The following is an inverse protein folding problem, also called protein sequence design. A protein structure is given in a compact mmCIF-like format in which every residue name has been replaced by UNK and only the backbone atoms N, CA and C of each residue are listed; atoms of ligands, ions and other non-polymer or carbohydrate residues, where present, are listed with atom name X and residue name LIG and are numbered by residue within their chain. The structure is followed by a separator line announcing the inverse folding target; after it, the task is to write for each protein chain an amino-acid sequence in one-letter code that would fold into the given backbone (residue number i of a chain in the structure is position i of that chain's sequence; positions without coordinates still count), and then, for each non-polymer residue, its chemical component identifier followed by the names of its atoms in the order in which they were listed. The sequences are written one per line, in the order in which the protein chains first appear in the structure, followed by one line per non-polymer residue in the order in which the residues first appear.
data_IF_500288566076
#
_entry.id   IF_500288566076
#
_cell.length_a   1.000
_cell.length_b   1.000
_cell.length_c   1.000
_cell.angle_alpha   90.00
_cell.angle_beta   90.00
_cell.angle_gamma   90.00
#
_symmetry.space_group_name_H-M   'P 1'
#
loop_
_entity.id
_entity.type
_entity.pdbx_description
1 polymer ?
#
# COMPACT_ATOMS: atom_id res chain seq x y z
N UNK A 1 17.96 -14.39 6.96
CA UNK A 1 17.65 -15.62 7.63
C UNK A 1 17.77 -15.38 9.57
N UNK A 2 19.36 -15.26 10.00
CA UNK A 2 19.51 -14.99 11.34
C UNK A 2 18.94 -14.04 11.85
N UNK A 3 18.94 -12.75 11.11
CA UNK A 3 18.48 -11.40 11.77
C UNK A 3 16.89 -11.58 11.74
N UNK A 4 15.98 -12.67 10.86
CA UNK A 4 14.73 -12.58 11.57
C UNK A 4 14.74 -13.70 12.56
N UNK A 5 15.15 -14.47 12.88
CA UNK A 5 15.63 -15.73 13.97
C UNK A 5 16.12 -14.91 15.34
N UNK A 6 17.45 -14.12 15.31
CA UNK A 6 17.40 -13.05 16.41
C UNK A 6 16.38 -11.89 16.45
N UNK A 7 15.20 -11.29 15.22
CA UNK A 7 14.50 -10.63 15.98
C UNK A 7 13.34 -11.17 16.63
N UNK A 8 13.26 -12.46 17.13
CA UNK A 8 12.04 -13.10 17.32
C UNK A 8 11.06 -13.24 16.35
N UNK A 9 11.01 -12.85 14.94
CA UNK A 9 10.25 -13.19 14.10
C UNK A 9 9.70 -14.21 13.46
N UNK A 10 10.81 -15.27 13.47
CA UNK A 10 10.71 -16.82 13.53
C UNK A 10 11.41 -17.72 14.21
N UNK A 11 10.41 -18.43 14.33
CA UNK A 11 10.96 -19.48 15.16
C UNK A 11 11.00 -21.19 14.19
N UNK A 12 12.03 -22.10 14.82
CA UNK A 12 11.93 -23.23 14.34
C UNK A 12 10.85 -24.16 14.64
N UNK A 13 10.08 -24.78 13.83
CA UNK A 13 8.69 -25.68 13.89
C UNK A 13 8.58 -26.90 13.53
N UNK A 14 8.17 -27.84 13.55
CA UNK A 14 7.98 -29.49 12.82
C UNK A 14 6.54 -29.03 13.02
N UNK A 15 6.14 -28.13 11.52
CA UNK A 15 4.51 -27.90 11.52
C UNK A 15 3.96 -29.06 9.98
N UNK A 16 3.22 -29.28 9.45
CA UNK A 16 3.07 -30.65 8.64
C UNK A 16 2.90 -29.82 7.66
N UNK A 17 2.33 -28.78 7.41
CA UNK A 17 2.51 -27.72 6.80
C UNK A 17 3.69 -27.17 6.26
N UNK A 18 4.17 -27.02 5.05
CA UNK A 18 5.12 -25.71 4.25
C UNK A 18 5.02 -25.29 3.23
N UNK A 19 5.79 -23.80 3.47
CA UNK A 19 5.81 -22.87 1.80
C UNK A 19 6.69 -22.60 1.33
N UNK A 20 6.94 -22.75 -0.02
CA UNK A 20 8.16 -22.28 -0.29
C UNK A 20 8.70 -20.97 -0.06
N UNK A 21 9.96 -20.49 -0.01
CA UNK A 21 10.20 -19.33 0.16
C UNK A 21 11.39 -18.75 -0.88
N UNK A 22 11.28 -17.77 -1.23
CA UNK A 22 11.76 -17.25 -2.29
C UNK A 22 12.65 -15.72 -1.72
N UNK A 23 13.82 -15.57 -2.33
CA UNK A 23 14.43 -14.07 -2.12
C UNK A 23 14.21 -13.31 -3.53
N UNK A 24 13.48 -11.79 -2.91
CA UNK A 24 13.56 -11.41 -4.13
C UNK A 24 14.39 -10.04 -3.79
N UNK A 25 15.33 -9.36 -4.78
CA UNK A 25 15.95 -8.27 -5.20
C UNK A 25 14.79 -6.60 -5.17
N UNK A 26 15.06 -6.13 -3.88
CA UNK A 26 14.91 -4.60 -4.40
C UNK A 26 15.44 -3.78 -5.21
N UNK A 27 14.53 -2.88 -5.13
CA UNK A 27 15.40 -1.94 -6.24
C UNK A 27 16.69 -0.89 -5.79
N UNK A 28 16.77 -1.12 -4.39
CA UNK A 28 18.07 -0.66 -3.39
C UNK A 28 18.61 -1.41 -3.26
N UNK A 29 18.87 -2.85 -3.96
CA UNK A 29 19.80 -3.53 -3.89
C UNK A 29 19.89 -4.79 -2.78
N UNK A 30 18.98 -4.59 -1.72
CA UNK A 30 18.46 -5.71 -0.58
C UNK A 30 17.48 -6.73 -0.84
N UNK A 31 18.18 -7.90 -0.53
CA UNK A 31 16.79 -8.90 -0.72
C UNK A 31 15.74 -9.13 0.43
N UNK A 32 14.44 -9.07 0.02
CA UNK A 32 13.23 -9.22 0.96
C UNK A 32 13.49 -11.09 0.42
N UNK A 33 12.68 -11.72 1.95
CA UNK A 33 12.41 -12.44 1.98
C UNK A 33 10.91 -12.66 1.97
N UNK A 34 10.47 -13.67 0.63
CA UNK A 34 9.10 -13.81 0.21
C UNK A 34 8.45 -15.17 0.32
N UNK A 35 7.86 -15.16 1.23
CA UNK A 35 6.62 -16.90 1.63
C UNK A 35 5.88 -17.22 0.57
N UNK A 36 5.52 -17.92 -0.35
CA UNK A 36 4.28 -17.95 -0.84
C UNK A 36 3.37 -18.83 -0.49
N UNK A 37 2.25 -17.60 0.23
CA UNK A 37 1.23 -18.16 0.95
C UNK A 37 0.15 -18.41 0.14
N UNK A 38 0.49 -18.52 -1.39
CA UNK A 38 -0.94 -19.13 -2.26
C UNK A 38 -1.79 -20.31 -1.72
N UNK A 39 -1.14 -21.17 -1.68
CA UNK A 39 -1.69 -22.35 -1.23
C UNK A 39 -2.71 -22.44 -0.58
N UNK A 40 -1.69 -22.20 1.19
CA UNK A 40 -2.08 -21.46 2.13
C UNK A 40 -4.02 -20.27 1.93
N UNK A 41 -3.26 -19.34 1.37
CA UNK A 41 -4.59 -18.62 1.19
C UNK A 41 -5.73 -19.23 0.67
N UNK A 42 -5.98 -20.16 -0.18
CA UNK A 42 -6.99 -21.06 -0.49
C UNK A 42 -7.53 -21.72 0.22
N UNK A 43 -7.06 -22.35 1.01
CA UNK A 43 -7.71 -23.14 2.05
C UNK A 43 -7.91 -22.56 3.81
N UNK A 44 -7.70 -20.89 4.04
CA UNK A 44 -7.76 -20.46 4.71
C UNK A 44 -9.71 -19.68 4.42
N UNK A 45 -10.32 -19.40 5.40
CA UNK A 45 -11.80 -19.30 5.46
C UNK A 45 -11.49 -17.19 5.38
N UNK A 46 -11.65 -16.64 4.13
CA UNK A 46 -11.28 -15.23 3.62
C UNK A 46 -12.38 -14.33 5.10
N UNK A 47 -11.78 -13.55 5.57
CA UNK A 47 -12.08 -12.93 6.39
C UNK A 47 -12.07 -11.31 5.74
N UNK A 48 -13.77 -10.86 5.43
CA UNK A 48 -13.56 -10.15 4.42
C UNK A 48 -14.01 -9.07 5.01
N UNK A 49 -13.14 -7.93 5.15
CA UNK A 49 -13.83 -6.31 5.47
C UNK A 49 -13.61 -5.60 4.12
N UNK A 50 -14.58 -4.54 3.95
CA UNK A 50 -14.08 -3.83 3.08
C UNK A 50 -13.12 -2.62 3.71
N UNK A 51 -12.27 -2.80 2.04
CA UNK A 51 -10.76 -1.83 2.72
C UNK A 51 -11.96 -0.14 2.10
N UNK A 52 -12.29 0.77 2.94
CA UNK A 52 -12.77 1.74 2.64
C UNK A 52 -11.80 2.25 1.28
N UNK A 53 -12.75 3.06 0.58
CA UNK A 53 -11.67 4.04 -0.78
C UNK A 53 -11.61 5.16 -0.06
N UNK A 54 -10.60 5.25 -0.39
CA UNK A 54 -9.85 6.78 -0.30
C UNK A 54 -10.30 7.81 0.22
N UNK A 55 -11.44 8.40 -0.73
CA UNK A 55 -12.56 9.07 -0.67
C UNK A 55 -13.90 8.67 0.16
N UNK A 56 -14.48 7.69 0.80
CA UNK A 56 -14.76 7.14 1.66
C UNK A 56 -14.49 8.10 3.12
N UNK A 57 -12.95 7.47 3.19
CA UNK A 57 -12.51 8.18 4.62
C UNK A 57 -12.48 9.74 4.59
N UNK A 58 -11.97 10.25 3.74
CA UNK A 58 -12.40 11.52 3.66
C UNK A 58 -13.48 12.11 3.73
N UNK A 59 -14.77 11.76 3.71
CA UNK A 59 -16.17 12.19 3.66
C UNK A 59 -16.51 11.92 4.66
N UNK A 60 -15.76 10.92 5.52
CA UNK A 60 -15.70 10.79 7.30
C UNK A 60 -15.36 11.74 7.95
N UNK A 61 -13.98 12.45 7.19
CA UNK A 61 -13.29 13.16 8.22
C UNK A 61 -14.11 14.61 7.70
N UNK A 62 -14.87 14.83 9.04
CA UNK A 62 -15.77 16.05 8.39
C UNK A 62 -14.50 17.41 8.68
N UNK A 63 -15.30 18.66 8.42
CA UNK A 63 -15.05 19.75 7.86
C UNK A 63 -13.64 20.52 9.17
N UNK A 64 -12.39 19.97 8.59
CA UNK A 64 -11.70 20.19 9.75
C UNK A 64 -10.86 21.25 9.02
N UNK A 65 -9.91 22.01 9.82
CA UNK A 65 -9.43 22.83 9.30
C UNK A 65 -7.96 22.72 8.13
N UNK A 66 -7.84 21.24 8.76
CA UNK A 66 -6.64 20.75 7.85
C UNK A 66 -7.10 20.24 6.41
N UNK A 67 -8.14 19.55 6.68
CA UNK A 67 -9.36 19.27 5.26
C UNK A 67 -9.62 20.41 4.03
N UNK A 68 -9.75 21.20 4.48
CA UNK A 68 -9.68 22.58 3.90
C UNK A 68 -9.03 23.21 3.44
N UNK A 69 -7.62 22.72 4.42
CA UNK A 69 -6.48 23.75 3.39
C UNK A 69 -5.28 22.40 2.50
N UNK A 70 -5.83 21.09 2.76
CA UNK A 70 -5.27 20.49 1.93
C UNK A 70 -6.24 20.94 0.05
N UNK A 71 -7.41 20.68 0.39
CA UNK A 71 -8.39 21.03 -1.08
C UNK A 71 -8.13 22.43 -1.69
N UNK A 72 -7.61 23.55 -0.63
CA UNK A 72 -7.45 24.92 -1.31
C UNK A 72 -5.89 24.84 -2.00
N UNK A 73 -4.94 24.17 -1.40
CA UNK A 73 -3.38 23.94 -1.77
C UNK A 73 -3.19 23.07 -3.01
N UNK A 74 -4.24 21.78 -3.31
CA UNK A 74 -4.17 21.15 -4.57
C UNK A 74 -5.06 21.90 -5.63
N UNK A 75 -6.27 22.74 -5.66
CA UNK A 75 -6.79 23.41 -6.69
C UNK A 75 -6.25 24.46 -7.15
N UNK A 76 -4.76 24.99 -6.47
CA UNK A 76 -4.16 26.24 -6.58
C UNK A 76 -3.19 25.36 -7.40
N UNK A 77 -2.38 24.41 -7.54
CA UNK A 77 -1.77 23.71 -8.56
C UNK A 77 -2.41 23.08 -9.22
N UNK A 78 -3.26 23.00 -9.45
CA UNK A 78 -4.26 22.31 -10.48
C UNK A 78 -4.21 23.71 -11.83
N UNK A 79 -4.47 24.81 -10.87
CA UNK A 79 -5.17 26.20 -11.55
C UNK A 79 -3.48 26.96 -12.32
N UNK A 80 -2.71 26.70 -11.76
CA UNK A 80 -1.56 27.11 -12.45
C UNK A 80 -0.79 25.94 -13.40
N UNK A 81 -1.29 24.41 -13.90
CA UNK A 81 -0.91 23.66 -14.76
C UNK A 81 -1.91 23.84 -15.99
N UNK A 82 -2.68 24.82 -15.82
CA UNK A 82 -3.64 25.10 -17.12
C UNK A 82 -3.65 26.15 -17.55
N UNK A 83 -2.12 27.01 -17.90
CA UNK A 83 -1.91 27.94 -18.09
C UNK A 83 -0.69 27.98 -19.52
N UNK A 84 -0.89 27.37 -20.45
CA UNK A 84 -0.01 27.40 -21.72
C UNK A 84 -1.08 26.96 -22.68
N UNK A 85 -1.66 27.09 -23.99
CA UNK A 85 -1.94 27.01 -25.03
C UNK A 85 -2.48 27.74 -25.51
N UNK A 86 -1.80 28.98 -26.44
CA UNK A 86 -2.60 30.32 -27.24
C UNK A 86 -3.76 29.66 -28.37
N UNK A 87 -4.46 30.50 -28.38
CA UNK A 87 -4.94 31.00 -29.69
C UNK A 87 -5.09 29.97 -30.92
N UNK A 88 -6.79 29.20 -31.05
CA UNK A 88 -6.96 29.03 -32.00
C UNK A 88 -8.86 28.54 -32.08
N UNK A 89 -9.94 29.35 -32.32
CA UNK A 89 -10.16 29.62 -33.34
C UNK A 89 -11.53 29.96 -33.16
N UNK A 90 -12.01 30.15 -33.95
CA UNK A 90 -13.49 31.24 -34.68
C UNK A 90 -14.37 31.36 -33.53
#
# INVERSE_FOLDING_TARGET
LKELLEADHIRPSKAPYGAPMLFQKKKDGLLRLCIDYQALNKVTIKNKYPIPLIADLFDQLGPSTLSRWIFEKATTKCASRRGMSQRQRA
#
